data_IF_917229025311
#
_entry.id   IF_917229025311
#
_cell.length_a   1.000
_cell.length_b   1.000
_cell.length_c   1.000
_cell.angle_alpha   90.00
_cell.angle_beta   90.00
_cell.angle_gamma   90.00
#
_symmetry.space_group_name_H-M   'P 1'
#
loop_
_entity.id
_entity.type
_entity.pdbx_description
1 polymer ?
#
# COMPACT_ATOMS: atom_id res chain seq x y z
N UNK A 1 5.71 10.66 20.78
CA UNK A 1 7.11 9.88 20.18
C UNK A 1 8.15 10.61 20.05
N UNK A 2 8.26 10.97 18.51
CA UNK A 2 9.51 11.75 18.29
C UNK A 2 10.05 12.84 19.64
N UNK A 3 9.28 14.01 19.63
CA UNK A 3 10.27 14.13 21.11
C UNK A 3 10.78 14.20 22.08
N UNK A 4 9.46 13.05 22.81
CA UNK A 4 9.93 11.82 24.07
C UNK A 4 11.33 10.77 23.44
N UNK A 5 11.71 10.76 22.57
CA UNK A 5 12.93 9.98 21.60
C UNK A 5 13.98 10.89 21.51
N UNK A 6 14.42 12.09 21.82
CA UNK A 6 14.89 13.16 21.17
C UNK A 6 15.08 12.98 19.93
N UNK A 7 14.19 13.20 19.07
CA UNK A 7 14.04 12.48 17.44
C UNK A 7 14.04 14.04 16.70
N UNK A 8 13.03 15.27 17.28
CA UNK A 8 12.16 15.78 16.68
C UNK A 8 13.10 17.08 15.61
N UNK A 9 14.32 17.46 15.75
CA UNK A 9 15.12 17.56 15.20
C UNK A 9 15.40 16.98 13.56
N UNK A 10 14.79 15.81 13.72
CA UNK A 10 15.60 14.42 12.86
C UNK A 10 14.41 14.16 12.02
N UNK A 11 13.22 13.99 13.05
CA UNK A 11 12.20 13.73 12.42
C UNK A 11 10.83 14.41 12.70
N UNK A 12 10.45 15.26 11.34
CA UNK A 12 10.20 16.12 10.54
C UNK A 12 8.34 15.57 10.19
N UNK A 13 7.30 16.08 10.88
CA UNK A 13 6.49 15.56 10.70
C UNK A 13 5.34 16.58 9.77
N UNK A 14 4.34 16.47 8.79
CA UNK A 14 3.99 17.66 8.40
C UNK A 14 2.51 16.52 7.84
N UNK A 15 1.43 17.44 8.45
CA UNK A 15 -0.01 17.09 7.70
C UNK A 15 0.17 17.73 6.32
N UNK A 16 -0.45 16.88 5.25
CA UNK A 16 -0.34 17.15 3.28
C UNK A 16 -1.56 17.04 3.19
N UNK A 17 -2.27 17.71 1.85
CA UNK A 17 -3.54 17.51 1.64
C UNK A 17 -2.77 16.31 0.31
N UNK A 18 -3.88 15.63 -0.39
CA UNK A 18 -3.66 15.04 -1.84
C UNK A 18 -3.29 15.97 -2.34
N UNK A 19 -2.10 15.45 -3.38
CA UNK A 19 -2.35 16.12 -4.73
C UNK A 19 -0.66 16.59 -4.60
N UNK A 20 -0.44 17.98 -5.23
CA UNK A 20 0.98 18.08 -5.29
C UNK A 20 1.68 18.54 -4.08
N UNK A 21 2.96 18.22 -3.86
CA UNK A 21 3.51 18.29 -2.29
C UNK A 21 4.56 19.72 -2.55
N UNK A 22 3.75 20.28 -1.28
CA UNK A 22 4.43 21.76 -1.35
C UNK A 22 6.35 21.47 -0.61
N UNK A 23 6.79 21.08 -1.69
CA UNK A 23 8.43 20.80 -1.53
C UNK A 23 9.59 20.93 -3.10
N UNK A 24 10.46 21.38 -2.85
CA UNK A 24 11.14 22.56 -3.94
C UNK A 24 11.62 21.00 -4.36
N UNK A 25 11.63 21.33 -5.63
CA UNK A 25 12.62 20.50 -6.65
C UNK A 25 13.54 19.81 -6.10
N UNK A 26 14.24 19.15 -6.36
CA UNK A 26 15.21 18.24 -6.24
C UNK A 26 15.48 17.89 -4.66
N UNK A 27 14.68 18.25 -3.63
CA UNK A 27 14.86 18.11 -2.48
C UNK A 27 15.44 16.86 -1.85
N UNK A 28 15.09 15.68 -1.91
CA UNK A 28 15.36 14.50 -1.87
C UNK A 28 16.18 13.42 -2.39
N UNK A 29 17.31 12.89 -1.57
CA UNK A 29 17.66 11.52 -1.68
C UNK A 29 17.16 10.39 -1.82
N UNK A 30 16.05 10.36 -1.22
CA UNK A 30 15.07 8.58 -0.99
C UNK A 30 13.83 9.32 -0.72
N UNK A 31 12.55 8.78 -1.36
CA UNK A 31 11.22 8.70 -1.12
C UNK A 31 11.06 7.37 -0.94
N UNK A 32 10.10 7.52 0.55
CA UNK A 32 9.57 6.22 0.59
C UNK A 32 8.17 6.11 1.22
N UNK A 33 7.47 5.03 0.71
CA UNK A 33 6.10 4.79 0.88
C UNK A 33 6.09 3.43 1.46
N UNK A 34 4.36 3.40 2.26
CA UNK A 34 4.22 2.06 2.77
C UNK A 34 2.84 2.19 2.92
N UNK A 35 2.07 1.67 2.12
CA UNK A 35 0.28 0.97 1.87
C UNK A 35 -0.19 2.74 1.98
N UNK A 36 0.83 3.80 1.39
CA UNK A 36 0.12 5.17 1.18
C UNK A 36 -0.40 5.40 -0.52
N UNK A 37 0.31 4.75 -1.16
CA UNK A 37 -0.41 5.39 -3.07
C UNK A 37 -1.32 4.83 -3.16
N UNK A 38 -2.01 3.43 -2.50
CA UNK A 38 -3.52 3.04 -3.14
C UNK A 38 -4.74 3.72 -2.80
N UNK A 39 -4.23 4.92 -1.85
CA UNK A 39 -5.35 5.81 -1.50
C UNK A 39 -5.23 6.71 -2.84
N UNK A 40 -4.65 6.71 -3.67
CA UNK A 40 -3.92 8.05 -4.57
C UNK A 40 -4.54 7.53 -5.77
N UNK A 41 -5.72 8.40 -6.52
CA UNK A 41 -6.17 7.68 -7.71
C UNK A 41 -5.64 8.38 -8.63
N UNK A 42 -4.58 9.36 -9.15
CA UNK A 42 -3.87 9.34 -9.78
C UNK A 42 -2.20 9.38 -10.29
N UNK A 43 -1.94 8.22 -10.34
CA UNK A 43 -0.53 7.51 -10.00
C UNK A 43 0.41 8.38 -11.08
N UNK A 44 -0.25 8.93 -12.56
CA UNK A 44 0.81 9.67 -13.26
C UNK A 44 1.29 10.94 -12.57
N UNK A 45 0.50 11.34 -12.06
CA UNK A 45 0.98 13.36 -11.43
C UNK A 45 1.34 12.79 -10.19
N UNK A 46 1.37 11.65 -9.29
CA UNK A 46 1.93 11.36 -8.10
C UNK A 46 3.26 11.23 -8.53
N UNK A 47 3.26 10.00 -9.64
CA UNK A 47 5.25 9.88 -9.96
C UNK A 47 5.68 10.87 -10.74
N UNK A 48 5.24 11.97 -11.42
CA UNK A 48 5.68 12.95 -11.72
C UNK A 48 6.01 13.84 -10.57
N UNK A 49 5.23 14.19 -9.93
CA UNK A 49 5.80 14.88 -8.15
C UNK A 49 6.52 14.34 -7.26
N UNK A 50 6.83 13.20 -7.29
CA UNK A 50 7.66 12.37 -6.53
C UNK A 50 8.60 13.13 -7.76
N UNK A 51 8.86 12.47 -9.14
CA UNK A 51 10.37 12.94 -9.90
C UNK A 51 11.00 14.25 -9.57
N UNK A 52 9.99 15.04 -9.81
CA UNK A 52 10.22 16.70 -9.47
C UNK A 52 10.64 16.60 -8.30
N UNK A 53 10.60 16.41 -6.75
CA UNK A 53 11.03 16.10 -5.70
C UNK A 53 12.27 15.70 -5.29
N UNK A 54 12.20 14.45 -5.98
CA UNK A 54 13.57 13.86 -5.73
C UNK A 54 14.84 14.60 -6.22
N UNK A 55 16.45 14.26 -6.07
CA UNK A 55 17.16 14.50 -6.74
C UNK A 55 17.74 14.27 -8.15
N UNK A 56 18.36 13.99 -9.17
CA UNK A 56 18.93 13.24 -9.78
C UNK A 56 19.63 12.55 -9.18
N UNK A 57 19.45 10.85 -9.50
CA UNK A 57 19.71 9.79 -8.92
C UNK A 57 19.33 9.28 -7.47
N UNK A 58 18.47 10.56 -7.37
CA UNK A 58 17.69 9.72 -6.07
C UNK A 58 16.94 8.37 -6.18
N UNK A 59 16.68 7.71 -4.87
CA UNK A 59 16.04 6.40 -4.95
C UNK A 59 13.96 6.83 -4.88
N UNK A 60 13.22 6.34 -5.45
CA UNK A 60 12.02 5.49 -4.85
C UNK A 60 12.09 4.54 -4.53
N UNK A 61 11.35 4.21 -3.27
CA UNK A 61 11.13 2.37 -2.75
C UNK A 61 9.50 2.69 -2.38
N UNK A 62 9.21 1.63 -3.18
CA UNK A 62 7.61 1.73 -2.16
C UNK A 62 7.03 0.03 -2.15
N UNK A 63 6.38 -0.09 -0.79
CA UNK A 63 5.44 -1.39 -0.66
C UNK A 63 3.83 -0.79 -0.35
N UNK A 64 3.49 -1.49 -1.72
CA UNK A 64 1.57 -0.92 -1.30
C UNK A 64 0.69 -2.34 -1.76
N UNK A 65 -0.14 -2.05 -2.01
CA UNK A 65 -1.17 -2.40 -2.48
C UNK A 65 -1.49 -2.80 -3.76
N UNK A 66 -1.68 -3.70 -4.78
CA UNK A 66 -1.54 -3.92 -6.14
C UNK A 66 -2.33 -4.64 -6.80
N UNK A 67 -2.57 -4.68 -7.95
CA UNK A 67 -3.91 -5.91 -8.67
C UNK A 67 -3.08 -6.81 -9.53
N UNK A 68 -3.58 -8.03 -9.59
CA UNK A 68 -3.32 -8.79 -10.91
C UNK A 68 -3.00 -7.87 -12.17
N UNK A 69 -3.81 -7.17 -12.73
CA UNK A 69 -4.10 -6.78 -14.00
C UNK A 69 -4.98 -5.15 -13.47
N UNK A 70 -5.54 -4.55 -14.72
CA UNK A 70 -6.20 -3.21 -14.33
C UNK A 70 -7.87 -3.47 -15.10
N UNK A 71 -7.94 -4.58 -15.05
CA UNK A 71 -9.87 -4.56 -15.35
C UNK A 71 -10.90 -4.06 -14.60
N UNK A 72 -11.66 -4.22 -14.35
CA UNK A 72 -12.16 -3.39 -13.23
C UNK A 72 -12.60 -4.40 -12.10
N UNK A 73 -12.60 -3.88 -11.32
CA UNK A 73 -12.15 -4.98 -9.67
C UNK A 73 -14.03 -6.10 -10.26
N UNK A 74 -13.82 -7.69 -9.59
CA UNK A 74 -14.98 -8.33 -9.44
C UNK A 74 -15.78 -8.11 -8.28
N UNK A 75 -17.33 -8.32 -8.06
CA UNK A 75 -17.96 -8.11 -6.81
C UNK A 75 -17.31 -8.51 -6.11
N UNK A 76 -16.62 -9.32 -5.85
CA UNK A 76 -16.08 -9.43 -4.27
C UNK A 76 -15.09 -8.66 -3.99
N UNK A 77 -14.24 -8.25 -4.82
CA UNK A 77 -13.46 -6.93 -4.65
C UNK A 77 -14.03 -5.72 -4.17
N UNK A 78 -15.09 -5.35 -4.61
CA UNK A 78 -16.07 -4.27 -4.57
C UNK A 78 -16.35 -4.72 -3.28
N UNK A 79 -17.19 -5.49 -2.94
CA UNK A 79 -17.75 -5.89 -1.19
C UNK A 79 -16.49 -5.71 -0.17
N UNK A 80 -15.37 -6.34 -0.87
CA UNK A 80 -14.11 -6.04 0.32
C UNK A 80 -13.81 -4.65 0.38
N UNK A 81 -13.43 -4.00 -0.57
CA UNK A 81 -12.80 -2.58 -0.43
C UNK A 81 -14.68 -1.82 -0.02
N UNK A 82 -15.55 -2.16 0.16
CA UNK A 82 -16.67 -1.50 0.78
C UNK A 82 -16.84 -1.58 2.13
N UNK A 83 -16.57 -3.07 2.72
CA UNK A 83 -16.43 -3.48 3.77
C UNK A 83 -15.07 -2.51 4.66
N UNK A 84 -14.00 -2.42 4.14
CA UNK A 84 -12.91 -1.70 4.55
C UNK A 84 -13.24 -0.16 5.09
N UNK A 85 -14.46 -0.02 4.11
CA UNK A 85 -14.44 1.74 4.33
C UNK A 85 -13.86 2.49 3.90
N UNK A 86 -12.66 2.33 2.92
CA UNK A 86 -11.09 3.03 2.49
C UNK A 86 -11.93 2.74 0.78
N UNK A 87 -11.11 4.26 0.48
CA UNK A 87 -10.80 4.28 -1.22
C UNK A 87 -9.84 3.42 -1.81
N UNK A 88 -9.96 2.92 -2.54
CA UNK A 88 -8.65 1.77 -3.22
C UNK A 88 -8.90 2.11 -4.84
N UNK A 89 -7.36 2.94 -5.26
CA UNK A 89 -7.14 3.30 -6.54
C UNK A 89 -5.89 2.51 -6.49
N UNK A 90 -6.20 1.43 -6.57
CA UNK A 90 -4.95 -0.10 -7.03
C UNK A 90 -4.77 0.17 -8.55
N UNK A 91 -3.32 -0.36 -8.87
CA UNK A 91 -3.01 -0.48 -10.14
C UNK A 91 -2.43 -2.24 -10.09
N UNK A 92 -1.83 -2.45 -11.39
CA UNK A 92 -1.42 -3.63 -11.59
C UNK A 92 0.43 -3.68 -11.69
N UNK A 93 1.10 -4.44 -11.33
CA UNK A 93 3.05 -4.16 -11.27
C UNK A 93 2.76 -3.62 -12.66
N UNK A 94 2.36 -4.21 -13.52
CA UNK A 94 2.90 -3.51 -15.20
C UNK A 94 2.28 -2.38 -15.23
N UNK A 95 1.38 -1.97 -14.66
CA UNK A 95 1.03 -0.34 -14.71
C UNK A 95 1.73 0.79 -14.46
N UNK A 96 2.17 0.17 -12.85
CA UNK A 96 3.28 0.95 -12.34
C UNK A 96 4.39 1.18 -12.72
N UNK A 97 5.53 -0.69 -13.92
CA UNK A 97 6.34 -0.21 -14.46
C UNK A 97 5.99 1.01 -15.78
N UNK A 98 4.96 1.08 -16.37
CA UNK A 98 4.80 1.59 -17.73
C UNK A 98 4.63 3.34 -16.62
N UNK A 99 3.85 3.71 -15.81
CA UNK A 99 3.65 4.71 -15.08
C UNK A 99 5.31 5.15 -14.57
N UNK A 100 6.37 4.49 -13.69
CA UNK A 100 7.45 4.84 -13.78
C UNK A 100 8.91 5.50 -14.79
N UNK A 101 8.65 4.42 -15.95
CA UNK A 101 9.35 4.41 -17.20
C UNK A 101 8.71 5.86 -17.73
N UNK A 102 7.39 6.04 -18.22
CA UNK A 102 6.80 7.11 -18.58
C UNK A 102 7.45 8.74 -17.78
N UNK A 103 7.65 8.61 -16.50
CA UNK A 103 7.68 10.01 -16.25
C UNK A 103 8.79 10.11 -15.59
N UNK A 104 10.12 9.39 -15.94
CA UNK A 104 11.21 9.73 -16.04
C UNK A 104 12.35 9.18 -15.21
N UNK A 105 11.61 7.74 -14.36
CA UNK A 105 12.58 6.76 -13.46
C UNK A 105 13.05 5.29 -14.44
N UNK A 106 14.29 4.89 -13.49
CA UNK A 106 14.85 3.69 -13.84
C UNK A 106 13.75 2.45 -13.16
N UNK A 107 13.56 1.69 -13.40
CA UNK A 107 12.53 0.58 -12.99
C UNK A 107 13.78 0.04 -12.36
N UNK A 108 14.36 -0.23 -11.22
CA UNK A 108 15.08 -0.96 -10.53
C UNK A 108 15.03 -2.43 -9.78
N UNK A 109 13.93 -2.38 -9.74
CA UNK A 109 13.31 -4.03 -9.15
C UNK A 109 11.80 -3.75 -8.85
N UNK A 110 11.10 -4.72 -9.55
CA UNK A 110 9.47 -4.70 -9.29
C UNK A 110 9.11 -6.49 -8.79
N UNK A 111 8.59 -6.40 -7.73
CA UNK A 111 8.49 -7.66 -6.72
C UNK A 111 6.87 -7.96 -6.39
N UNK A 112 6.19 -9.24 -7.08
CA UNK A 112 5.06 -9.55 -7.00
C UNK A 112 5.25 -10.07 -5.07
N UNK A 113 4.15 -9.99 -4.54
CA UNK A 113 4.64 -10.92 -3.13
C UNK A 113 3.22 -11.50 -2.80
N UNK A 114 2.69 -12.04 -3.94
CA UNK A 114 1.05 -12.38 -3.79
C UNK A 114 1.24 -13.85 -2.72
N UNK A 115 2.21 -14.52 -3.32
CA UNK A 115 2.14 -15.77 -2.77
C UNK A 115 2.79 -16.06 -1.62
N UNK A 116 3.65 -15.07 -1.27
CA UNK A 116 3.96 -14.82 0.51
C UNK A 116 2.99 -14.68 1.12
N UNK A 117 1.91 -13.64 0.88
CA UNK A 117 1.02 -13.08 1.44
C UNK A 117 -0.27 -14.21 1.68
N UNK A 118 -0.46 -14.84 0.84
CA UNK A 118 -1.87 -15.68 0.75
C UNK A 118 -1.58 -16.81 1.81
N UNK A 119 -0.14 -17.03 2.02
CA UNK A 119 0.01 -18.19 2.89
C UNK A 119 -0.15 -17.38 4.41
N UNK A 120 0.41 -16.00 4.48
CA UNK A 120 0.15 -15.40 5.59
C UNK A 120 -1.17 -15.30 6.20
N UNK A 121 -2.24 -14.88 4.88
CA UNK A 121 -3.43 -14.55 5.41
C UNK A 121 -3.93 -15.81 5.96
N UNK A 122 -3.66 -16.85 5.01
CA UNK A 122 -4.77 -18.10 5.15
C UNK A 122 -4.33 -18.40 6.81
N UNK A 123 -2.78 -18.14 7.26
CA UNK A 123 -2.50 -18.68 8.93
C UNK A 123 -3.60 -17.72 9.48
N UNK A 124 -3.27 -16.61 9.40
CA UNK A 124 -3.58 -15.15 10.23
C UNK A 124 -5.56 -15.49 10.39
N UNK A 125 -6.44 -15.96 9.28
CA UNK A 125 -7.64 -16.32 9.44
C UNK A 125 -8.13 -17.48 10.45
N UNK A 126 -6.79 -18.68 9.78
CA UNK A 126 -7.41 -19.93 11.00
C UNK A 126 -6.75 -19.38 12.16
N UNK A 127 -5.76 -18.55 12.53
CA UNK A 127 -5.30 -18.33 14.30
C UNK A 127 -6.42 -17.42 14.58
N UNK A 128 -7.58 -16.35 13.84
CA UNK A 128 -8.27 -15.72 14.25
C UNK A 128 -9.74 -16.21 14.75
N UNK A 129 -9.52 -17.33 13.68
CA UNK A 129 -10.78 -18.36 14.22
C UNK A 129 -10.58 -19.60 15.18
N UNK A 130 -9.15 -19.63 15.41
CA UNK A 130 -9.58 -20.45 16.53
C UNK A 130 -8.60 -19.65 17.76
N UNK A 131 -7.19 -20.43 17.79
CA UNK A 131 -6.20 -20.02 18.65
C UNK A 131 -6.21 -18.70 19.48
N UNK A 132 -6.33 -18.02 18.81
CA UNK A 132 -6.65 -16.23 18.97
C UNK A 132 -8.07 -15.53 19.10
N UNK A 133 -8.92 -16.17 18.93
CA UNK A 133 -10.57 -16.12 19.19
C UNK A 133 -10.60 -15.43 20.50
N UNK A 134 -10.46 -15.42 21.77
CA UNK A 134 -10.85 -15.72 23.24
C UNK A 134 -9.85 -13.92 23.42
N UNK A 135 -8.90 -13.74 22.70
CA UNK A 135 -8.09 -12.53 22.94
C UNK A 135 -8.86 -11.89 21.95
N UNK A 136 -9.59 -11.53 20.62
CA UNK A 136 -9.88 -11.09 19.63
C UNK A 136 -11.04 -10.49 20.41
N UNK A 137 -12.10 -11.07 20.79
CA UNK A 137 -12.82 -11.19 22.17
C UNK A 137 -13.03 -10.13 23.14
N UNK A 138 -11.91 -10.26 23.79
CA UNK A 138 -11.24 -9.72 25.38
C UNK A 138 -10.85 -8.07 24.61
N UNK A 139 -10.60 -7.92 23.95
CA UNK A 139 -9.65 -6.97 22.89
C UNK A 139 -10.77 -6.08 22.33
N UNK A 140 -12.24 -6.46 21.68
CA UNK A 140 -12.56 -5.53 20.87
C UNK A 140 -14.31 -6.17 21.34
N UNK A 141 -14.37 -7.03 21.28
CA UNK A 141 -15.79 -7.88 21.91
C UNK A 141 -15.96 -8.81 21.15
N UNK A 142 -17.29 -9.61 21.02
CA UNK A 142 -17.62 -10.76 20.10
C UNK A 142 -18.12 -10.34 18.87
N UNK A 143 -18.87 -9.11 18.66
CA UNK A 143 -19.71 -8.55 17.51
C UNK A 143 -18.53 -7.80 16.51
N UNK A 144 -17.82 -6.71 17.17
CA UNK A 144 -16.56 -6.73 17.18
C UNK A 144 -15.81 -7.21 15.99
N UNK A 145 -15.29 -8.76 16.86
CA UNK A 145 -14.36 -9.58 16.10
C UNK A 145 -15.16 -10.52 14.96
N UNK A 146 -16.27 -10.43 15.01
CA UNK A 146 -16.85 -11.39 13.88
C UNK A 146 -17.25 -10.50 12.70
N UNK A 147 -17.19 -9.16 12.93
CA UNK A 147 -17.37 -8.56 11.50
C UNK A 147 -15.87 -8.24 11.59
N UNK A 148 -14.69 -8.07 12.19
CA UNK A 148 -13.71 -8.55 11.70
C UNK A 148 -12.90 -9.37 10.98
N UNK A 149 -13.25 -10.30 11.81
CA UNK A 149 -13.02 -11.98 10.70
C UNK A 149 -13.48 -12.03 9.56
N UNK A 150 -14.73 -11.61 9.58
CA UNK A 150 -15.85 -11.56 8.50
C UNK A 150 -14.79 -10.83 7.22
N UNK A 151 -14.24 -9.54 7.17
CA UNK A 151 -13.46 -8.50 6.84
C UNK A 151 -12.10 -9.56 6.20
N UNK A 152 -11.19 -10.56 7.07
CA UNK A 152 -10.12 -11.37 7.23
C UNK A 152 -10.60 -12.13 6.20
N UNK A 153 -12.44 -12.75 6.34
CA UNK A 153 -12.42 -13.67 5.09
C UNK A 153 -12.40 -13.42 3.82
N UNK A 154 -13.22 -12.18 3.75
CA UNK A 154 -12.96 -11.59 2.31
C UNK A 154 -11.78 -11.08 1.70
N UNK A 155 -10.85 -10.67 2.85
CA UNK A 155 -9.48 -10.15 2.33
C UNK A 155 -9.02 -11.59 1.59
N UNK A 156 -8.80 -12.62 2.04
CA UNK A 156 -8.64 -14.10 2.21
C UNK A 156 -8.70 -14.48 0.45
N UNK A 157 -10.08 -14.47 0.26
CA UNK A 157 -10.68 -14.41 -1.28
C UNK A 157 -10.26 -13.81 -2.28
N UNK A 158 -10.39 -12.67 -1.70
CA UNK A 158 -9.89 -11.44 -3.07
C UNK A 158 -7.86 -11.68 -3.39
N UNK A 159 -7.34 -11.50 -2.24
CA UNK A 159 -6.20 -12.06 -1.96
C UNK A 159 -6.01 -13.83 -2.97
N UNK A 160 -6.85 -15.26 -2.97
CA UNK A 160 -6.75 -16.30 -3.71
C UNK A 160 -6.73 -15.82 -4.72
N UNK A 161 -7.30 -15.17 -5.82
CA UNK A 161 -7.97 -14.62 -6.91
C UNK A 161 -6.98 -14.06 -7.19
N UNK A 162 -6.22 -12.99 -6.42
CA UNK A 162 -4.71 -12.09 -7.00
C UNK A 162 -5.49 -11.31 -7.28
N UNK A 163 -6.89 -10.18 -6.78
CA UNK A 163 -7.17 -9.26 -7.05
C UNK A 163 -6.59 -7.94 -6.06
N UNK A 164 -5.91 -8.38 -5.02
CA UNK A 164 -5.39 -7.48 -3.88
C UNK A 164 -4.23 -8.65 -3.29
N UNK A 165 -3.11 -7.93 -3.87
CA UNK A 165 -1.72 -8.25 -3.72
C UNK A 165 -0.89 -7.41 -3.08
N UNK A 166 0.06 -7.32 -2.22
CA UNK A 166 1.45 -6.48 -1.94
C UNK A 166 2.44 -6.63 -2.77
N UNK A 167 2.97 -5.56 -3.10
CA UNK A 167 3.75 -5.55 -3.94
C UNK A 167 5.12 -4.72 -3.63
N UNK A 168 6.26 -4.62 -4.00
CA UNK A 168 7.06 -3.37 -3.78
C UNK A 168 8.21 -3.42 -4.70
N UNK A 169 8.75 -2.01 -5.04
CA UNK A 169 8.97 -1.65 -6.21
C UNK A 169 10.15 -0.44 -5.30
N UNK A 170 11.73 -0.77 -6.64
CA UNK A 170 12.28 0.59 -6.36
C UNK A 170 12.64 1.43 -7.78
N UNK A 171 12.70 2.48 -7.68
CA UNK A 171 13.48 3.09 -8.95
C UNK A 171 14.47 4.35 -8.84
N UNK A 172 14.86 4.58 -9.52
CA UNK A 172 16.07 5.66 -9.90
C UNK A 172 15.37 7.07 -10.03
N UNK A 173 15.48 8.03 -10.31
CA UNK A 173 15.11 8.82 -11.19
C UNK A 173 16.35 9.22 -11.86
N UNK A 174 15.94 9.52 -13.42
CA UNK A 174 17.37 9.31 -14.34
C UNK A 174 17.62 10.84 -14.69
#
# INVERSE_FOLDING_TARGET
>A
MALEKGLSERAIFKCVKPGKLDTKDESFDVIFSKEAFIHIPNKVDLMKDINRTLKTNGYLAVGDWMRNDDNPPSIEMQEYIAAEGLDYYMCSLKKYRDILENTGFKVISLNDRNGWYLEKVKKEVADIEGPLWSKVVESIGSEEGEYALEIWKKLLGVVEKGEHRPGNFRALKK
#
